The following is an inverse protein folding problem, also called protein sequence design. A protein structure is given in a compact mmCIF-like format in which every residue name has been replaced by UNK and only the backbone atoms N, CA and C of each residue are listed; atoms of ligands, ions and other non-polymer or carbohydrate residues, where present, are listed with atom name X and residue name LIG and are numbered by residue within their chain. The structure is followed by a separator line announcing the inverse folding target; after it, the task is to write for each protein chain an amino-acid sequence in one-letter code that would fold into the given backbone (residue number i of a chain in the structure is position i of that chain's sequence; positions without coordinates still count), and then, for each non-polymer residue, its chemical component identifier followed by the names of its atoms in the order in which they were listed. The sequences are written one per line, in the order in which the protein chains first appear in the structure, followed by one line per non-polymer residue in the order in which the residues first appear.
data_IF_092388636261
#
_entry.id   IF_092388636261
#
_cell.length_a   1.000
_cell.length_b   1.000
_cell.length_c   1.000
_cell.angle_alpha   90.00
_cell.angle_beta   90.00
_cell.angle_gamma   90.00
#
_symmetry.space_group_name_H-M   'P 1'
#
loop_
_entity.id
_entity.type
_entity.pdbx_description
1 polymer ?
#
# COMPACT_ATOMS: atom_id res chain seq x y z
N UNK A 1 -16.51 -14.52 2.42
CA UNK A 1 -15.36 -14.01 1.94
C UNK A 1 -14.15 -13.47 3.43
N UNK A 2 -13.57 -14.38 3.99
CA UNK A 2 -13.04 -14.00 4.97
C UNK A 2 -11.78 -12.96 5.22
N UNK A 3 -12.29 -12.06 6.31
CA UNK A 3 -11.19 -10.75 6.63
C UNK A 3 -9.71 -11.23 6.24
N UNK A 4 -9.20 -12.21 6.62
CA UNK A 4 -7.76 -12.55 6.24
C UNK A 4 -7.39 -12.22 4.53
N UNK A 5 -8.44 -12.65 3.79
CA UNK A 5 -8.42 -12.62 2.70
C UNK A 5 -8.96 -10.96 2.43
N UNK A 6 -8.97 -10.26 2.52
CA UNK A 6 -9.72 -8.74 1.93
C UNK A 6 -8.47 -8.17 2.82
N UNK A 7 -7.82 -7.94 4.09
CA UNK A 7 -6.39 -7.74 3.79
C UNK A 7 -4.94 -8.15 3.23
N UNK A 8 -5.28 -9.27 2.85
CA UNK A 8 -4.31 -9.79 1.80
C UNK A 8 -4.41 -9.05 0.19
N UNK A 9 -5.77 -8.94 -0.37
CA UNK A 9 -6.32 -8.67 -1.30
C UNK A 9 -5.77 -6.44 -1.06
N UNK A 10 -6.27 -6.33 -0.11
CA UNK A 10 -5.47 -5.02 0.07
C UNK A 10 -4.40 -4.72 -0.20
N UNK A 11 -3.30 -5.56 0.67
CA UNK A 11 -2.15 -5.52 0.50
C UNK A 11 -1.62 -5.51 -0.80
N UNK A 12 -1.83 -6.69 -1.42
CA UNK A 12 -1.45 -6.47 -3.29
C UNK A 12 -2.15 -5.38 -3.95
N UNK A 13 -3.37 -5.03 -3.62
CA UNK A 13 -3.83 -3.13 -3.97
C UNK A 13 -2.49 -2.63 -3.78
N UNK A 14 -2.05 -2.26 -2.86
CA UNK A 14 -1.08 -1.16 -2.01
C UNK A 14 0.12 -1.50 -2.88
N UNK A 15 0.88 -2.84 -3.20
CA UNK A 15 1.71 -2.93 -3.55
C UNK A 15 1.86 -2.39 -5.66
N UNK A 16 0.68 -2.49 -6.01
CA UNK A 16 0.52 -2.22 -7.28
C UNK A 16 0.91 -0.37 -7.47
N UNK A 17 0.66 -0.36 -6.25
CA UNK A 17 0.66 1.18 -6.08
C UNK A 17 2.16 1.80 -5.84
N UNK A 18 2.80 1.04 -4.76
CA UNK A 18 4.29 0.89 -5.10
C UNK A 18 5.20 0.90 -5.99
N UNK A 19 5.06 -0.29 -6.64
CA UNK A 19 5.17 -0.32 -8.06
C UNK A 19 5.10 0.38 -9.21
N UNK A 20 3.81 1.01 -9.29
CA UNK A 20 4.25 2.30 -10.25
C UNK A 20 4.41 3.63 -10.21
N UNK A 21 4.47 3.67 -8.82
CA UNK A 21 5.17 5.05 -8.11
C UNK A 21 6.74 5.11 -8.32
N UNK A 22 7.36 3.73 -8.40
CA UNK A 22 8.72 3.54 -7.96
C UNK A 22 9.27 3.43 -9.10
N UNK A 23 8.71 2.64 -10.03
CA UNK A 23 9.57 2.11 -11.33
C UNK A 23 8.66 2.65 -12.63
N UNK A 24 7.20 3.25 -12.31
CA UNK A 24 6.24 3.95 -13.32
C UNK A 24 5.71 5.26 -13.48
N UNK A 25 6.92 6.01 -12.06
CA UNK A 25 6.05 7.26 -12.01
C UNK A 25 5.76 7.76 -13.15
N UNK A 26 6.48 7.88 -14.62
CA UNK A 26 5.90 9.14 -15.75
C UNK A 26 4.84 9.01 -16.03
N UNK A 27 4.21 7.63 -16.36
CA UNK A 27 3.19 6.83 -16.58
C UNK A 27 1.80 6.97 -15.93
N UNK A 28 2.24 7.54 -14.22
CA UNK A 28 1.70 8.02 -13.37
C UNK A 28 1.10 9.33 -13.57
N UNK A 29 2.34 10.02 -13.41
CA UNK A 29 2.16 11.29 -14.35
C UNK A 29 1.23 12.02 -15.29
N UNK A 30 1.67 10.87 -16.71
CA UNK A 30 0.69 11.15 -17.62
C UNK A 30 -1.07 10.83 -17.53
N UNK A 31 -0.99 9.91 -16.59
CA UNK A 31 -2.47 9.27 -16.18
C UNK A 31 -3.16 10.29 -15.35
N UNK A 32 -2.62 11.07 -14.68
CA UNK A 32 -2.90 11.84 -13.99
C UNK A 32 -2.98 13.23 -14.74
N UNK A 33 -2.47 13.22 -15.61
CA UNK A 33 -2.26 15.16 -16.28
C UNK A 33 -1.31 16.10 -15.38
N UNK A 34 -0.14 15.09 -14.45
CA UNK A 34 0.43 16.00 -13.79
C UNK A 34 1.80 16.02 -14.84
N UNK A 35 1.90 17.80 -14.34
CA UNK A 35 3.55 18.15 -14.98
C UNK A 35 4.78 17.66 -14.24
N UNK A 36 5.49 16.76 -15.03
CA UNK A 36 6.66 16.08 -14.32
C UNK A 36 7.51 16.79 -14.02
N UNK A 37 7.95 16.47 -12.82
CA UNK A 37 8.78 17.58 -11.95
C UNK A 37 9.79 16.53 -11.17
N UNK A 38 11.42 16.84 -11.26
CA UNK A 38 12.20 16.54 -10.10
C UNK A 38 11.09 16.01 -8.55
N UNK A 39 10.82 17.44 -7.78
CA UNK A 39 10.26 16.82 -6.96
C UNK A 39 9.29 16.28 -6.53
N UNK A 40 8.24 16.18 -7.84
CA UNK A 40 7.46 15.25 -7.62
C UNK A 40 7.19 14.06 -7.95
N UNK A 41 8.74 13.90 -8.54
CA UNK A 41 9.20 12.45 -8.33
C UNK A 41 10.11 11.71 -7.05
N UNK A 42 9.82 12.34 -6.44
CA UNK A 42 10.85 12.37 -5.33
C UNK A 42 9.80 12.41 -4.64
N UNK A 43 8.74 13.26 -4.04
CA UNK A 43 7.21 12.84 -3.37
C UNK A 43 6.70 11.52 -3.46
N UNK A 44 6.41 10.91 -4.96
CA UNK A 44 6.31 9.93 -5.43
C UNK A 44 6.87 8.63 -5.07
N UNK A 45 7.91 8.90 -4.50
CA UNK A 45 8.83 7.95 -4.05
C UNK A 45 8.89 7.65 -2.56
N UNK A 46 8.62 8.74 -1.79
CA UNK A 46 7.71 8.67 -0.37
C UNK A 46 6.96 7.94 -0.14
N UNK A 47 5.69 8.83 -0.86
CA UNK A 47 4.27 8.07 -1.33
C UNK A 47 4.77 6.80 -1.26
N UNK A 48 4.91 6.04 -1.94
CA UNK A 48 5.55 4.69 -2.97
C UNK A 48 6.60 3.63 -1.19
N UNK A 49 7.08 4.50 -0.83
CA UNK A 49 7.53 4.07 0.93
C UNK A 49 6.34 4.03 1.90
N UNK A 50 5.73 5.04 1.56
CA UNK A 50 4.58 4.80 2.76
C UNK A 50 3.49 4.00 2.29
N UNK A 51 3.20 3.52 1.25
CA UNK A 51 2.56 2.33 0.88
C UNK A 51 2.59 1.26 0.76
N UNK A 52 3.85 1.17 0.67
CA UNK A 52 5.30 -0.02 0.85
C UNK A 52 4.93 -0.16 2.48
N UNK A 53 4.96 0.09 3.18
CA UNK A 53 4.46 0.06 4.71
C UNK A 53 3.33 -0.80 4.95
N UNK A 54 2.46 0.07 4.50
CA UNK A 54 1.47 -0.16 4.49
C UNK A 54 0.91 -1.57 3.98
N UNK A 55 1.21 -1.55 3.06
CA UNK A 55 0.96 -3.11 2.21
C UNK A 55 1.84 -3.94 3.37
N UNK A 56 2.99 -3.85 3.62
CA UNK A 56 3.73 -4.75 4.64
C UNK A 56 2.54 -5.41 6.19
N UNK A 57 2.22 -3.75 6.66
CA UNK A 57 1.36 -3.92 7.54
C UNK A 57 0.10 -5.02 7.38
N UNK A 58 -0.68 -4.51 6.71
CA UNK A 58 -1.99 -5.35 5.94
C UNK A 58 -1.18 -7.04 5.76
N UNK A 59 -0.32 -7.21 5.24
CA UNK A 59 -0.11 -8.60 4.66
C UNK A 59 0.32 -9.19 6.16
N UNK A 60 0.95 -8.58 7.15
CA UNK A 60 1.27 -9.24 8.74
C UNK A 60 0.25 -9.35 9.08
N UNK A 61 -0.72 -8.12 9.41
CA UNK A 61 -1.76 -7.92 10.32
C UNK A 61 -2.15 -9.80 10.17
N UNK A 62 -2.70 -10.29 9.36
CA UNK A 62 -3.50 -11.25 9.33
C UNK A 62 -2.25 -12.32 10.07
N UNK A 63 -1.26 -12.40 10.40
CA UNK A 63 -0.47 -13.27 10.45
C UNK A 63 -0.19 -12.86 12.13
N UNK A 64 -0.44 -11.79 12.27
CA UNK A 64 -0.25 -11.89 14.00
C UNK A 64 -1.89 -11.45 15.32
N UNK A 65 -2.74 -11.46 13.83
CA UNK A 65 -3.91 -11.53 14.73
C UNK A 65 -4.72 -12.56 14.79
N UNK A 66 -4.35 -13.40 14.04
CA UNK A 66 -4.66 -15.40 13.97
C UNK A 66 -6.43 -14.76 13.61
N UNK A 67 -6.71 -16.03 14.75
CA UNK A 67 -8.23 -16.20 14.54
C UNK A 67 -8.93 -15.03 14.83
N UNK A 68 -8.20 -14.13 15.52
CA UNK A 68 -8.70 -12.79 16.44
C UNK A 68 -8.31 -11.43 15.81
N UNK A 69 -8.09 -11.56 14.40
CA UNK A 69 -8.55 -10.36 13.30
C UNK A 69 -9.63 -9.23 13.28
N UNK A 70 -10.77 -10.39 14.00
CA UNK A 70 -11.58 -9.05 14.11
C UNK A 70 -11.80 -8.25 15.08
N UNK A 71 -10.64 -8.63 16.11
CA UNK A 71 -10.70 -8.18 17.40
C UNK A 71 -9.35 -6.99 18.14
N UNK A 72 -8.38 -7.52 17.23
CA UNK A 72 -6.93 -6.78 16.42
C UNK A 72 -6.81 -5.69 16.83
N UNK A 73 -5.92 -5.34 18.69
CA UNK A 73 -5.65 -4.05 19.01
C UNK A 73 -6.97 -3.20 20.50
N UNK A 74 -8.00 -4.53 20.35
CA UNK A 74 -9.09 -4.39 21.28
C UNK A 74 -8.30 -4.82 23.10
N UNK A 75 -8.09 -3.75 23.41
CA UNK A 75 -7.63 -4.30 25.09
C UNK A 75 -9.01 -4.23 25.79
N UNK A 76 -9.53 -5.61 26.11
CA UNK A 76 -10.86 -6.29 26.94
C UNK A 76 -11.16 -5.69 28.34
#
# INVERSE_FOLDING_TARGET
MNLSLVFKLAAGFMVLWVLQMWFLPSMVEETFGWNSSPDLRVLMRYMGMAMAALATFHWTLPMWAGENLSNFGMVS
#
